data_IF_635058873845
#
_entry.id   IF_635058873845
#
_cell.length_a   1.000
_cell.length_b   1.000
_cell.length_c   1.000
_cell.angle_alpha   90.00
_cell.angle_beta   90.00
_cell.angle_gamma   90.00
#
_symmetry.space_group_name_H-M   'P 1'
#
loop_
_entity.id
_entity.type
_entity.pdbx_description
1 polymer ?
#
# COMPACT_ATOMS: atom_id res chain seq x y z
N UNK A 1 -4.69 4.94 8.20
CA UNK A 1 -5.87 5.36 9.02
C UNK A 1 -5.91 6.93 9.57
N UNK A 2 -4.71 7.33 9.76
CA UNK A 2 -4.68 8.88 9.54
C UNK A 2 -4.33 9.80 8.61
N UNK A 3 -3.91 9.39 7.81
CA UNK A 3 -3.82 9.79 6.61
C UNK A 3 -4.66 9.95 5.32
N UNK A 4 -5.78 8.69 5.24
CA UNK A 4 -6.97 8.54 4.72
C UNK A 4 -7.57 9.50 5.41
N UNK A 5 -8.03 9.48 6.63
CA UNK A 5 -8.97 10.27 7.56
C UNK A 5 -8.60 11.97 7.20
N UNK A 6 -7.56 12.56 7.19
CA UNK A 6 -7.20 13.87 6.69
C UNK A 6 -7.03 13.95 5.14
N UNK A 7 -6.60 13.06 4.31
CA UNK A 7 -6.65 13.34 3.07
C UNK A 7 -8.26 13.54 2.71
N UNK A 8 -9.24 12.51 3.29
CA UNK A 8 -10.74 12.79 2.95
C UNK A 8 -11.44 14.53 3.21
N UNK A 9 -10.91 15.19 3.88
CA UNK A 9 -10.85 16.59 4.01
C UNK A 9 -9.86 17.70 3.47
N UNK A 10 -9.15 17.08 2.64
CA UNK A 10 -8.11 17.48 2.10
C UNK A 10 -8.84 18.33 0.96
N UNK A 11 -8.46 19.50 0.36
CA UNK A 11 -8.90 19.95 -1.33
C UNK A 11 -7.60 19.85 -2.44
N UNK A 12 -7.76 19.58 -3.75
CA UNK A 12 -6.99 20.04 -4.33
C UNK A 12 -5.72 20.83 -4.40
N UNK A 13 -5.11 20.75 -3.87
CA UNK A 13 -3.67 22.23 -3.54
C UNK A 13 -3.14 22.30 -4.86
N UNK A 14 -2.28 23.23 -4.59
CA UNK A 14 -0.80 23.51 -5.24
C UNK A 14 -0.12 22.24 -4.91
N UNK A 15 -0.17 21.55 -3.68
CA UNK A 15 1.23 20.94 -3.30
C UNK A 15 0.90 19.78 -4.15
N UNK A 16 2.36 19.18 -4.35
CA UNK A 16 2.79 17.92 -5.11
C UNK A 16 3.77 17.32 -4.75
N UNK A 17 3.64 16.48 -4.58
CA UNK A 17 4.93 15.26 -4.31
C UNK A 17 5.54 14.34 -5.54
N UNK A 18 6.38 13.83 -5.28
CA UNK A 18 7.52 13.23 -6.49
C UNK A 18 6.78 11.92 -6.43
N UNK A 19 6.97 11.34 -7.07
CA UNK A 19 6.34 9.64 -7.18
C UNK A 19 7.57 8.86 -7.32
N UNK A 20 8.30 8.45 -7.12
CA UNK A 20 9.64 7.88 -6.67
C UNK A 20 9.52 6.63 -7.25
N UNK A 21 10.50 6.50 -8.23
CA UNK A 21 10.43 5.41 -9.42
C UNK A 21 9.35 4.63 -10.25
N UNK A 22 8.44 5.87 -10.00
CA UNK A 22 7.17 5.32 -11.01
C UNK A 22 7.25 5.32 -12.63
N UNK A 23 8.65 5.83 -13.12
CA UNK A 23 8.94 5.27 -14.24
C UNK A 23 10.19 4.47 -14.78
N UNK A 24 10.86 4.30 -13.42
CA UNK A 24 12.11 3.00 -13.69
C UNK A 24 11.64 1.90 -14.32
N UNK A 25 12.56 0.89 -15.17
CA UNK A 25 12.14 0.47 -16.08
C UNK A 25 11.62 -1.08 -15.05
N UNK A 26 12.28 -1.34 -13.62
CA UNK A 26 12.00 -2.04 -12.57
C UNK A 26 10.94 -2.09 -11.97
N UNK A 27 10.18 -3.00 -11.03
CA UNK A 27 8.98 -3.59 -10.47
C UNK A 27 9.22 -3.16 -8.89
N UNK A 28 10.10 -2.17 -8.32
CA UNK A 28 10.90 -2.18 -7.15
C UNK A 28 9.46 -1.11 -6.76
N UNK A 29 9.54 -0.74 -5.74
CA UNK A 29 8.92 0.53 -4.59
C UNK A 29 9.44 1.56 -4.05
N UNK A 30 9.77 2.60 -3.94
CA UNK A 30 10.69 3.72 -2.99
C UNK A 30 9.75 4.71 -2.67
N UNK A 31 9.61 4.43 -1.49
CA UNK A 31 8.85 5.63 -0.79
C UNK A 31 9.85 6.54 0.29
N UNK A 32 10.62 6.36 0.46
CA UNK A 32 11.84 7.17 1.01
C UNK A 32 11.61 8.83 0.49
N UNK A 33 12.16 8.66 -1.27
CA UNK A 33 12.00 9.89 -1.38
C UNK A 33 10.67 10.78 -1.75
N UNK A 34 9.74 9.97 -1.16
CA UNK A 34 8.11 10.85 -0.74
C UNK A 34 8.23 11.47 0.20
N UNK A 35 8.70 10.46 1.48
CA UNK A 35 8.77 10.75 2.98
C UNK A 35 9.37 11.59 3.39
N UNK A 36 10.97 11.87 2.27
CA UNK A 36 11.75 13.09 2.83
C UNK A 36 11.21 14.52 2.54
N UNK A 37 10.26 14.27 0.85
CA UNK A 37 9.61 16.12 0.08
C UNK A 37 8.83 16.40 1.68
N UNK A 38 7.75 14.86 1.79
CA UNK A 38 6.60 15.82 2.81
C UNK A 38 7.54 16.49 3.91
N UNK A 39 8.35 16.06 4.41
CA UNK A 39 9.47 16.35 5.98
C UNK A 39 9.72 17.37 5.26
N UNK A 40 10.32 17.69 4.38
CA UNK A 40 11.11 19.30 4.11
C UNK A 40 9.68 20.23 3.68
N UNK A 41 8.61 19.99 2.97
CA UNK A 41 7.66 20.28 3.04
C UNK A 41 6.79 21.09 4.10
N UNK A 42 6.91 20.15 5.35
CA UNK A 42 5.97 20.60 6.34
C UNK A 42 6.74 21.98 7.15
N UNK A 43 8.12 21.22 7.00
CA UNK A 43 9.21 22.14 7.86
C UNK A 43 9.27 23.32 6.97
N UNK A 44 9.49 23.85 5.41
CA UNK A 44 9.01 24.76 4.68
C UNK A 44 8.07 25.73 5.34
N UNK A 45 6.42 25.32 5.15
CA UNK A 45 5.21 25.74 5.61
C UNK A 45 5.38 26.07 7.33
N UNK A 46 5.69 25.08 7.74
CA UNK A 46 5.81 25.90 9.66
C UNK A 46 6.46 27.40 9.85
N UNK A 47 8.01 26.82 9.03
CA UNK A 47 8.82 28.54 9.07
C UNK A 47 8.02 29.95 8.12
N UNK A 48 7.27 29.42 7.48
CA UNK A 48 6.65 30.29 6.76
C UNK A 48 5.14 30.70 7.27
N UNK A 49 5.00 30.18 8.57
CA UNK A 49 3.52 29.69 9.30
C UNK A 49 2.16 29.81 8.59
N UNK A 50 2.34 28.90 7.63
CA UNK A 50 1.67 29.09 6.84
C UNK A 50 1.00 27.07 7.29
N UNK A 51 1.58 26.59 7.91
CA UNK A 51 0.87 25.26 8.63
C UNK A 51 -0.19 25.03 9.25
N UNK A 52 -1.10 25.14 8.61
CA UNK A 52 -2.37 24.90 9.44
C UNK A 52 -3.37 23.95 9.25
N UNK A 53 -4.64 24.04 10.00
CA UNK A 53 -5.19 22.42 9.92
C UNK A 53 -5.92 21.94 8.56
N UNK A 54 -5.93 23.00 7.90
CA UNK A 54 -6.47 22.91 5.97
C UNK A 54 -5.12 22.49 5.41
N UNK A 55 -3.86 22.79 5.32
CA UNK A 55 -2.91 22.69 5.20
C UNK A 55 -2.25 21.15 5.45
N UNK A 56 -2.40 20.51 6.63
CA UNK A 56 -2.63 19.37 7.08
C UNK A 56 -3.15 18.55 6.38
N UNK A 57 -4.71 18.67 5.80
CA UNK A 57 -5.18 17.99 4.89
C UNK A 57 -4.81 17.88 3.60
N UNK A 58 -4.49 19.22 3.05
CA UNK A 58 -4.11 19.20 1.37
C UNK A 58 -3.32 18.22 1.67
N UNK A 59 -1.40 18.41 2.54
CA UNK A 59 -0.41 17.73 2.48
C UNK A 59 -1.56 15.73 2.41
N UNK A 60 -1.74 15.61 3.36
CA UNK A 60 -1.75 14.51 3.89
C UNK A 60 -3.07 13.30 2.49
N UNK A 61 -3.67 14.81 1.76
CA UNK A 61 -3.97 14.05 0.23
C UNK A 61 -2.75 14.28 -0.74
N UNK A 62 -2.25 15.06 -0.89
CA UNK A 62 -1.04 14.94 -1.96
C UNK A 62 -0.63 13.73 -1.79
N UNK A 63 -0.07 13.58 -0.24
CA UNK A 63 0.93 12.33 -0.10
C UNK A 63 0.12 11.22 -0.62
N UNK A 64 -1.42 11.14 -0.16
CA UNK A 64 -2.13 9.81 -0.56
C UNK A 64 -2.06 9.48 -1.81
N UNK A 65 -2.21 10.85 -2.84
CA UNK A 65 -2.27 10.70 -4.24
C UNK A 65 -1.12 10.09 -4.52
N UNK A 66 0.14 10.93 -4.49
CA UNK A 66 1.38 10.29 -4.84
C UNK A 66 1.68 8.54 -4.59
N UNK A 67 1.38 8.20 -3.25
CA UNK A 67 1.98 6.94 -3.08
C UNK A 67 0.64 6.02 -3.83
N UNK A 68 -0.68 6.53 -3.85
CA UNK A 68 -1.25 5.42 -4.71
C UNK A 68 -0.83 5.42 -6.29
N UNK A 69 -0.78 6.51 -6.66
CA UNK A 69 -0.27 6.53 -8.31
C UNK A 69 0.71 5.64 -8.26
N UNK A 70 1.97 5.58 -7.80
CA UNK A 70 2.90 4.87 -7.47
C UNK A 70 2.85 3.14 -7.24
N UNK A 71 1.37 3.03 -6.27
CA UNK A 71 1.36 1.74 -6.01
C UNK A 71 0.63 0.91 -7.62
N UNK A 72 -0.18 1.59 -7.70
CA UNK A 72 -1.27 1.80 -8.67
C UNK A 72 -0.33 1.11 -10.18
N UNK A 73 0.30 2.35 -10.84
CA UNK A 73 0.89 1.84 -12.31
C UNK A 73 2.24 0.98 -12.10
N UNK A 74 2.55 0.59 -10.71
CA UNK A 74 4.08 -0.07 -10.77
C UNK A 74 2.96 -2.07 -10.79
N UNK A 75 1.74 -1.70 -10.24
CA UNK A 75 1.22 -3.17 -10.35
C UNK A 75 0.60 -3.58 -11.93
N UNK A 76 0.40 -2.50 -12.60
CA UNK A 76 -0.78 -2.73 -13.70
C UNK A 76 0.93 -3.04 -15.04
N UNK A 77 2.16 -2.37 -14.28
CA UNK A 77 3.05 -2.48 -15.33
C UNK A 77 3.51 -4.00 -14.53
N UNK A 78 3.16 -4.47 -13.54
CA UNK A 78 4.05 -5.82 -13.23
C UNK A 78 2.86 -6.45 -13.98
N UNK A 79 1.14 -6.81 -13.97
CA UNK A 79 -0.28 -7.68 -14.27
C UNK A 79 0.60 -7.56 -15.69
N UNK A 80 0.92 -6.55 -16.65
CA UNK A 80 1.53 -6.81 -18.20
C UNK A 80 2.64 -7.17 -18.75
N UNK A 81 3.44 -6.98 -17.66
CA UNK A 81 4.85 -7.94 -17.72
C UNK A 81 4.61 -9.20 -17.60
N UNK A 82 3.89 -9.98 -16.88
CA UNK A 82 3.96 -11.19 -15.88
C UNK A 82 2.57 -11.98 -16.74
N UNK A 83 1.59 -11.15 -18.29
CA UNK A 83 0.62 -11.55 -18.84
C UNK A 83 -0.58 -12.23 -17.65
N UNK A 84 -0.52 -11.36 -16.08
CA UNK A 84 -1.46 -11.62 -15.66
C UNK A 84 -2.38 -10.38 -15.74
N UNK A 85 -3.92 -11.12 -15.86
CA UNK A 85 -5.35 -10.20 -15.46
C UNK A 85 -5.53 -10.04 -14.30
N UNK A 86 -5.62 -10.77 -13.36
CA UNK A 86 -5.86 -10.71 -11.82
C UNK A 86 -4.72 -10.30 -11.18
N UNK A 87 -5.49 -9.26 -9.81
CA UNK A 87 -4.71 -8.84 -8.88
C UNK A 87 -5.33 -8.98 -7.65
N UNK A 88 -4.32 -9.27 -6.64
CA UNK A 88 -4.77 -9.48 -5.25
C UNK A 88 -4.72 -8.20 -4.27
N UNK A 89 -5.17 -7.48 -3.64
CA UNK A 89 -4.52 -6.51 -2.45
C UNK A 89 -4.98 -7.26 -1.60
N UNK A 90 -3.86 -7.11 -0.47
CA UNK A 90 -3.48 -7.39 0.74
C UNK A 90 -2.90 -6.66 1.67
N UNK A 91 -3.09 -6.85 3.13
CA UNK A 91 -2.29 -6.30 4.00
C UNK A 91 -2.81 -4.62 4.51
N UNK A 92 -2.18 -4.11 5.31
CA UNK A 92 -3.13 -2.62 6.24
C UNK A 92 -3.40 -1.76 5.23
N UNK A 93 -2.86 -1.35 3.94
CA UNK A 93 -3.05 -1.04 2.84
C UNK A 93 -3.99 -0.87 1.96
N UNK A 94 -4.28 -2.13 1.78
CA UNK A 94 -5.49 -2.27 0.65
C UNK A 94 -6.82 -2.08 1.45
N UNK A 95 -7.03 -1.73 2.72
CA UNK A 95 -8.04 -1.46 3.61
C UNK A 95 -8.58 0.03 3.20
N UNK A 96 -7.83 1.41 2.43
CA UNK A 96 -7.52 2.57 1.74
C UNK A 96 -8.77 2.58 0.61
N UNK A 97 -9.60 3.32 0.98
CA UNK A 97 -10.46 3.45 0.29
C UNK A 97 -10.07 4.01 -1.41
N UNK A 98 -9.44 4.95 -0.96
CA UNK A 98 -8.85 5.78 -2.37
C UNK A 98 -8.31 4.94 -3.14
N UNK A 99 -7.65 3.67 -2.52
CA UNK A 99 -6.37 2.97 -3.30
C UNK A 99 -7.22 2.20 -4.20
N UNK A 100 -8.24 1.56 -3.64
CA UNK A 100 -9.51 0.62 -4.27
C UNK A 100 -10.28 1.11 -5.36
N UNK A 101 -10.59 2.47 -5.01
CA UNK A 101 -11.58 3.53 -5.84
C UNK A 101 -10.49 3.41 -7.31
N UNK A 102 -9.11 3.64 -6.79
CA UNK A 102 -7.89 3.73 -8.34
C UNK A 102 -7.81 2.66 -8.74
N UNK A 103 -7.54 1.97 -8.48
CA UNK A 103 -7.55 0.03 -8.94
C UNK A 103 -8.47 0.14 -9.73
N UNK A 104 -10.01 0.04 -9.21
CA UNK A 104 -11.33 -0.08 -10.08
C UNK A 104 -11.25 0.78 -11.21
N UNK A 105 -10.88 2.08 -11.19
CA UNK A 105 -10.61 3.03 -12.47
C UNK A 105 -9.57 2.66 -13.72
N UNK A 106 -8.84 1.15 -13.30
CA UNK A 106 -7.59 1.33 -14.21
C UNK A 106 -8.01 -0.40 -14.45
N UNK A 107 -8.82 -1.07 -13.54
CA UNK A 107 -8.67 -2.71 -13.61
C UNK A 107 -9.97 -3.07 -13.72
N UNK A 108 -10.91 -3.94 -14.64
CA UNK A 108 -12.27 -4.37 -14.46
C UNK A 108 -11.91 -5.28 -13.09
N UNK A 109 -13.16 -4.55 -12.17
CA UNK A 109 -13.37 -5.07 -11.07
C UNK A 109 -13.32 -6.49 -10.80
N UNK A 110 -13.81 -7.41 -11.09
CA UNK A 110 -14.19 -8.77 -11.69
C UNK A 110 -12.81 -9.58 -11.09
N UNK A 111 -11.70 -8.88 -11.76
CA UNK A 111 -10.60 -9.02 -11.03
C UNK A 111 -9.90 -8.56 -10.63
N UNK A 112 -10.29 -8.35 -9.72
CA UNK A 112 -9.52 -7.51 -8.23
C UNK A 112 -10.09 -8.19 -7.01
N UNK A 113 -9.18 -8.74 -6.55
CA UNK A 113 -9.29 -9.48 -5.11
C UNK A 113 -9.09 -8.51 -4.10
N UNK A 114 -9.77 -8.59 -2.81
CA UNK A 114 -9.20 -8.35 -1.79
C UNK A 114 -10.83 -8.92 -0.48
N UNK A 115 -9.73 -8.94 1.04
CA UNK A 115 -10.36 -8.87 1.78
C UNK A 115 -11.33 -8.18 2.34
N UNK A 116 -12.26 -8.73 3.17
CA UNK A 116 -13.04 -7.09 3.76
C UNK A 116 -12.06 -6.46 4.31
N UNK A 117 -12.78 -5.26 5.02
CA UNK A 117 -12.05 -4.34 5.60
C UNK A 117 -11.24 -4.78 6.96
N UNK A 118 -11.97 -5.35 7.47
CA UNK A 118 -12.01 -5.81 8.79
C UNK A 118 -10.72 -6.85 9.00
N UNK A 119 -10.36 -7.80 7.87
CA UNK A 119 -9.67 -9.11 7.84
C UNK A 119 -8.28 -8.19 6.91
N UNK A 120 -8.30 -6.44 6.57
CA UNK A 120 -6.58 -6.44 5.96
C UNK A 120 -5.80 -5.91 6.81
N UNK A 121 -5.26 -6.27 8.03
CA UNK A 121 -4.70 -5.87 9.13
C UNK A 121 -4.63 -7.50 9.79
N UNK A 122 -3.29 -7.57 10.15
CA UNK A 122 -2.71 -9.15 10.72
C UNK A 122 -3.81 -9.72 11.40
N UNK A 123 -4.26 -11.27 11.44
CA UNK A 123 -5.30 -11.73 12.08
C UNK A 123 -5.57 -12.78 12.46
N UNK A 124 -5.94 -13.85 13.73
CA UNK A 124 -5.58 -15.35 13.85
C UNK A 124 -6.86 -16.16 12.54
N UNK A 125 -7.74 -15.30 12.09
CA UNK A 125 -8.37 -16.20 11.37
C UNK A 125 -7.49 -16.50 9.88
N UNK A 126 -7.08 -15.51 9.70
CA UNK A 126 -6.02 -15.45 8.44
C UNK A 126 -4.91 -16.64 8.34
N UNK A 127 -4.31 -16.78 9.91
CA UNK A 127 -3.16 -17.70 10.19
C UNK A 127 -3.75 -19.21 10.26
N UNK A 128 -5.16 -19.07 10.86
CA UNK A 128 -6.09 -20.98 10.82
C UNK A 128 -6.11 -21.06 9.27
N UNK A 129 -6.60 -19.91 8.52
CA UNK A 129 -7.28 -20.35 7.03
C UNK A 129 -5.86 -20.46 6.63
N UNK A 130 -4.71 -20.15 6.13
CA UNK A 130 -3.22 -20.66 5.71
C UNK A 130 -2.87 -22.12 6.56
N UNK A 131 -3.05 -21.89 7.85
CA UNK A 131 -2.40 -23.72 8.60
C UNK A 131 -3.60 -24.67 7.61
N UNK A 132 -4.92 -24.45 7.86
CA UNK A 132 -5.78 -25.73 7.58
C UNK A 132 -5.66 -25.63 5.58
N UNK A 133 -5.11 -24.87 4.76
CA UNK A 133 -4.70 -25.17 3.59
C UNK A 133 -2.93 -26.00 3.91
N UNK A 134 -2.80 -26.58 4.44
CA UNK A 134 -1.53 -27.05 4.66
C UNK A 134 -1.26 -27.98 5.75
N UNK A 135 -2.85 -28.91 5.86
CA UNK A 135 -2.51 -29.76 7.09
C UNK A 135 -2.27 -30.92 6.73
N UNK A 136 -1.13 -31.10 5.48
CA UNK A 136 -0.19 -32.58 5.49
C UNK A 136 0.98 -32.29 6.42
N UNK A 137 1.07 -31.33 6.80
CA UNK A 137 2.68 -31.73 7.73
C UNK A 137 3.19 -32.43 8.90
N UNK A 138 3.95 -32.82 8.39
CA UNK A 138 4.46 -33.74 10.08
C UNK A 138 4.73 -32.38 11.63
N UNK A 139 3.76 -33.21 12.24
CA UNK A 139 4.05 -32.32 13.33
C UNK A 139 5.32 -32.09 14.21
N UNK A 140 6.19 -31.58 13.28
CA UNK A 140 7.75 -31.17 14.41
C UNK A 140 7.44 -30.10 15.59
N UNK A 141 7.30 -30.47 16.66
CA UNK A 141 6.39 -29.88 18.25
C UNK A 141 7.22 -28.55 17.92
N UNK A 142 8.56 -28.19 17.51
CA UNK A 142 8.90 -26.64 17.66
C UNK A 142 8.70 -25.66 17.12
N UNK A 143 8.21 -24.90 17.42
CA UNK A 143 7.76 -23.75 17.13
C UNK A 143 8.98 -22.62 16.60
N UNK A 144 9.06 -22.59 15.51
CA UNK A 144 10.33 -21.49 15.40
C UNK A 144 9.76 -19.95 14.97
N UNK A 145 9.65 -18.86 15.62
CA UNK A 145 9.16 -17.40 15.13
C UNK A 145 10.74 -17.13 13.89
N UNK A 146 9.97 -17.06 12.94
CA UNK A 146 11.19 -16.35 11.97
C UNK A 146 10.92 -14.74 11.07
N UNK A 147 11.43 -13.86 11.67
CA UNK A 147 10.94 -12.72 11.78
C UNK A 147 10.61 -11.83 10.59
N UNK A 148 11.83 -12.31 9.73
CA UNK A 148 11.98 -12.13 8.32
C UNK A 148 11.77 -13.67 7.13
N UNK A 149 10.79 -14.12 7.07
CA UNK A 149 11.00 -15.29 6.24
C UNK A 149 10.58 -15.03 4.57
N UNK A 150 11.33 -15.17 3.98
CA UNK A 150 11.08 -15.03 1.67
C UNK A 150 9.43 -15.62 1.80
N UNK A 151 9.56 -15.17 1.03
CA UNK A 151 8.07 -15.58 0.23
C UNK A 151 9.09 -16.93 -0.78
N UNK A 152 10.05 -16.89 -1.03
CA UNK A 152 10.51 -18.13 -2.07
C UNK A 152 11.14 -19.09 -1.17
N UNK A 153 10.74 -18.99 0.44
CA UNK A 153 11.38 -20.38 1.35
C UNK A 153 9.71 -20.49 1.82
N UNK A 154 8.79 -20.43 1.29
CA UNK A 154 7.57 -20.61 1.97
C UNK A 154 7.56 -22.62 0.89
N UNK A 155 7.75 -22.59 0.40
CA UNK A 155 7.68 -24.65 -0.39
C UNK A 155 8.55 -24.64 0.02
N UNK A 156 10.01 -24.71 0.83
CA UNK A 156 10.78 -25.50 1.48
C UNK A 156 10.87 -25.75 2.71
N UNK A 157 10.21 -25.32 3.54
CA UNK A 157 9.94 -25.53 5.22
C UNK A 157 8.59 -26.96 5.42
#
# INVERSE_FOLDING_TARGET
PEIEKNASKGNSSNIRFPRPMINSPDLNFSFSGLKTAVLYEVKRLKTEKKFDKQTKYDISLAFQDAAIDCLVKKSIKAMRREDCNQLVLSGGVAANKALRKKFKEEIDEKNIFYPDLSRCTDNGAMIAFAASEKLNFENDHLIKVKPRWSLEDINNG
#
